data_IF_245101866450
#
_entry.id   IF_245101866450
#
_cell.length_a   1.000
_cell.length_b   1.000
_cell.length_c   1.000
_cell.angle_alpha   90.00
_cell.angle_beta   90.00
_cell.angle_gamma   90.00
#
_symmetry.space_group_name_H-M   'P 1'
#
loop_
_entity.id
_entity.type
_entity.pdbx_description
1 polymer ?
#
# COMPACT_ATOMS: atom_id res chain seq x y z
N UNK A 1 -16.10 40.33 26.55
CA UNK A 1 -15.38 40.46 25.44
C UNK A 1 -14.18 39.19 25.07
N UNK A 2 -13.32 39.20 26.05
CA UNK A 2 -11.93 38.38 25.95
C UNK A 2 -12.37 36.70 25.41
N UNK A 3 -13.53 36.27 26.06
CA UNK A 3 -13.70 35.04 25.78
C UNK A 3 -14.94 35.11 23.94
N UNK A 4 -15.22 36.13 23.05
CA UNK A 4 -16.02 36.61 22.35
C UNK A 4 -14.82 36.14 21.27
N UNK A 5 -13.75 37.44 21.48
CA UNK A 5 -12.19 37.56 20.85
C UNK A 5 -11.71 36.04 20.79
N UNK A 6 -11.88 35.25 21.61
CA UNK A 6 -10.90 33.53 21.83
C UNK A 6 -11.67 32.84 20.53
N UNK A 7 -12.99 33.09 21.05
CA UNK A 7 -13.63 32.20 19.98
C UNK A 7 -13.39 32.21 18.59
N UNK A 8 -13.64 33.76 18.29
CA UNK A 8 -13.47 34.26 16.96
C UNK A 8 -12.19 33.52 16.43
N UNK A 9 -11.49 33.59 17.24
CA UNK A 9 -9.75 33.35 16.77
C UNK A 9 -9.91 31.78 16.40
N UNK A 10 -10.38 30.67 17.66
CA UNK A 10 -9.93 29.60 16.84
C UNK A 10 -11.12 28.94 16.15
N UNK A 11 -12.10 29.59 15.40
CA UNK A 11 -12.82 29.78 14.54
C UNK A 11 -12.06 30.12 13.18
N UNK A 12 -11.60 31.25 13.19
CA UNK A 12 -10.37 31.47 12.37
C UNK A 12 -9.73 30.71 12.19
N UNK A 13 -8.87 30.13 12.85
CA UNK A 13 -7.40 29.22 12.77
C UNK A 13 -8.46 27.90 12.59
N UNK A 14 -9.33 27.40 12.69
CA UNK A 14 -9.99 26.14 12.31
C UNK A 14 -10.45 25.90 10.78
N UNK A 15 -11.24 27.67 11.01
CA UNK A 15 -11.30 27.35 9.26
C UNK A 15 -10.11 27.24 8.43
N UNK A 16 -9.54 28.59 9.05
CA UNK A 16 -8.00 28.54 7.90
C UNK A 16 -6.78 26.72 7.81
N UNK A 17 -7.17 26.35 8.57
CA UNK A 17 -6.40 25.08 8.99
C UNK A 17 -7.05 24.09 8.00
N UNK A 18 -8.94 23.98 7.94
CA UNK A 18 -9.60 23.20 7.19
C UNK A 18 -9.22 23.86 5.20
N UNK A 19 -9.34 24.96 4.95
CA UNK A 19 -9.04 25.12 4.56
C UNK A 19 -7.99 24.78 3.63
N UNK A 20 -6.63 25.17 4.48
CA UNK A 20 -5.36 24.18 4.52
C UNK A 20 -5.39 22.85 3.91
N UNK A 21 -5.96 22.12 4.91
CA UNK A 21 -5.93 20.42 4.47
C UNK A 21 -6.47 20.58 3.08
N UNK A 22 -7.78 21.43 2.90
CA UNK A 22 -8.27 21.11 1.95
C UNK A 22 -7.67 21.26 0.65
N UNK A 23 -7.36 22.22 0.70
CA UNK A 23 -6.56 22.98 -0.86
C UNK A 23 -5.26 23.46 -0.34
N UNK A 24 -4.64 22.86 0.28
CA UNK A 24 -3.31 23.24 0.67
C UNK A 24 -2.11 21.78 -0.76
N UNK A 25 -0.83 22.36 -0.86
CA UNK A 25 -0.22 21.59 -1.42
C UNK A 25 -0.53 19.91 -1.35
N UNK A 26 -0.62 19.12 -2.52
CA UNK A 26 -0.53 17.31 -2.29
C UNK A 26 0.54 16.55 -1.97
N UNK A 27 0.72 16.04 -1.37
CA UNK A 27 2.06 14.92 -1.13
C UNK A 27 3.23 15.07 -2.36
N UNK A 28 2.38 15.39 -3.69
CA UNK A 28 3.41 14.90 -4.77
C UNK A 28 3.72 16.20 -5.19
N UNK A 29 3.24 17.36 -4.66
CA UNK A 29 3.40 18.46 -5.37
C UNK A 29 4.53 19.52 -5.18
N UNK A 30 5.90 18.66 -4.78
CA UNK A 30 7.11 19.17 -4.18
C UNK A 30 7.99 18.43 -6.17
N UNK A 31 6.96 17.29 -6.50
CA UNK A 31 7.43 16.99 -7.99
C UNK A 31 7.43 18.26 -9.10
N UNK A 32 6.95 18.48 -9.15
CA UNK A 32 6.92 20.13 -10.23
C UNK A 32 5.94 19.41 -11.48
N UNK A 33 6.53 18.92 -12.57
CA UNK A 33 6.53 19.07 -13.99
C UNK A 33 4.59 18.77 -14.39
N UNK A 34 4.70 18.34 -15.85
CA UNK A 34 3.52 18.19 -16.25
C UNK A 34 3.01 16.50 -15.98
N UNK A 35 2.13 16.54 -15.44
CA UNK A 35 1.50 15.04 -14.86
C UNK A 35 0.22 14.90 -16.30
N UNK A 36 0.48 13.46 -16.62
CA UNK A 36 -1.02 13.26 -17.34
C UNK A 36 -1.25 11.54 -17.36
N UNK A 37 -2.77 11.61 -17.71
CA UNK A 37 -3.10 10.44 -16.86
C UNK A 37 -2.38 9.11 -17.72
N UNK A 38 -2.02 7.85 -16.99
CA UNK A 38 -1.51 6.95 -17.55
C UNK A 38 -1.59 6.68 -18.62
N UNK A 39 -3.13 6.35 -19.71
CA UNK A 39 -3.27 6.49 -20.66
C UNK A 39 -2.82 7.11 -21.76
N UNK A 40 -2.35 8.77 -21.23
CA UNK A 40 -2.37 9.37 -22.29
C UNK A 40 -1.06 9.53 -22.06
N UNK A 41 -0.13 9.36 -21.49
CA UNK A 41 1.71 8.92 -21.45
C UNK A 41 2.21 8.63 -22.98
N UNK A 42 3.02 8.99 -23.56
CA UNK A 42 3.29 8.56 -25.04
C UNK A 42 5.09 8.71 -24.71
N UNK A 43 5.87 8.99 -23.66
CA UNK A 43 7.11 9.23 -23.72
C UNK A 43 8.20 7.87 -23.46
N UNK A 44 7.20 6.59 -23.43
CA UNK A 44 7.55 5.12 -22.79
C UNK A 44 6.71 4.50 -21.92
N UNK A 45 7.28 3.19 -21.40
CA UNK A 45 5.75 2.65 -20.86
C UNK A 45 6.52 2.89 -19.32
N UNK A 46 5.79 3.22 -18.11
CA UNK A 46 6.04 3.91 -17.12
C UNK A 46 6.37 2.68 -16.04
N UNK A 47 7.22 2.48 -15.37
CA UNK A 47 8.09 1.37 -15.25
C UNK A 47 8.78 1.31 -13.58
N UNK A 48 8.52 0.60 -12.10
CA UNK A 48 9.13 0.63 -11.36
C UNK A 48 9.94 -0.10 -11.57
N UNK A 49 10.52 -0.81 -12.49
CA UNK A 49 11.96 -1.31 -12.64
C UNK A 49 13.31 -0.83 -13.91
N UNK A 50 14.17 -0.76 -13.34
CA UNK A 50 15.04 -0.15 -14.59
C UNK A 50 15.39 -0.96 -15.87
N UNK A 51 15.87 0.40 -16.72
CA UNK A 51 16.34 -0.22 -17.67
C UNK A 51 16.77 -1.62 -18.36
N UNK A 52 18.08 -2.09 -17.61
CA UNK A 52 18.16 -3.11 -17.95
C UNK A 52 17.47 -4.41 -17.76
N UNK A 53 16.36 -4.46 -16.86
CA UNK A 53 15.33 -5.28 -16.40
C UNK A 53 13.84 -4.94 -17.42
N UNK A 54 13.90 -4.44 -18.74
CA UNK A 54 13.05 -3.71 -19.61
C UNK A 54 12.27 -5.16 -20.39
N UNK A 55 13.05 -5.85 -20.46
CA UNK A 55 13.44 -7.22 -21.46
C UNK A 55 13.42 -8.48 -20.23
N UNK A 56 13.49 -8.41 -18.99
CA UNK A 56 13.39 -9.12 -18.32
C UNK A 56 12.35 -10.08 -17.69
N UNK A 57 11.93 -11.65 -17.36
CA UNK A 57 10.81 -12.46 -17.62
C UNK A 57 10.08 -11.74 -16.44
N UNK A 58 8.94 -12.13 -16.48
CA UNK A 58 7.76 -11.51 -15.32
C UNK A 58 8.07 -11.66 -14.03
N UNK A 59 9.10 -13.00 -13.69
CA UNK A 59 8.95 -13.26 -12.51
C UNK A 59 10.30 -12.79 -12.12
N UNK A 60 11.31 -12.28 -12.95
CA UNK A 60 12.43 -11.57 -12.40
C UNK A 60 12.27 -10.23 -12.05
N UNK A 61 11.47 -9.69 -13.15
CA UNK A 61 10.58 -8.13 -12.62
C UNK A 61 10.03 -8.26 -11.21
N UNK A 62 9.54 -9.03 -11.10
CA UNK A 62 8.27 -9.03 -9.79
C UNK A 62 9.71 -9.71 -8.46
N UNK A 63 10.73 -10.55 -8.92
CA UNK A 63 11.42 -10.28 -7.49
C UNK A 63 12.26 -8.50 -7.32
N UNK A 64 12.75 -8.64 -8.56
CA UNK A 64 13.21 -7.17 -7.98
C UNK A 64 12.01 -6.16 -7.51
N UNK A 65 10.74 -5.61 -7.60
CA UNK A 65 9.98 -5.13 -7.23
C UNK A 65 10.00 -5.26 -5.92
N UNK A 66 9.34 -6.91 -5.61
CA UNK A 66 8.98 -7.52 -4.38
C UNK A 66 10.42 -6.97 -3.03
N UNK A 67 11.55 -7.48 -3.61
CA UNK A 67 12.90 -7.01 -2.61
C UNK A 67 12.85 -4.62 -3.22
N UNK A 68 12.70 -4.30 -3.67
CA UNK A 68 12.81 -2.93 -3.80
C UNK A 68 11.54 -2.08 -2.92
N UNK A 69 9.97 -2.91 -3.03
CA UNK A 69 9.22 -2.75 -1.90
C UNK A 69 9.17 -3.44 -0.68
N UNK A 70 10.03 -3.76 -0.47
CA UNK A 70 10.86 -4.83 1.18
C UNK A 70 9.16 -5.71 1.67
N UNK A 71 8.93 -6.28 0.65
CA UNK A 71 7.57 -7.17 1.28
C UNK A 71 8.54 -8.11 1.73
N UNK A 72 8.72 -8.79 1.74
CA UNK A 72 10.42 -9.90 2.22
C UNK A 72 10.25 -9.49 3.56
N UNK A 73 10.30 -8.60 4.36
CA UNK A 73 11.11 -7.47 5.73
C UNK A 73 9.75 -7.93 6.57
N UNK A 74 8.48 -7.33 6.00
CA UNK A 74 7.48 -7.64 6.96
C UNK A 74 7.27 -9.10 6.64
N UNK A 75 6.78 -9.84 5.82
CA UNK A 75 6.17 -11.22 5.82
C UNK A 75 7.21 -12.08 5.82
N UNK A 76 8.34 -11.93 6.48
CA UNK A 76 8.93 -13.03 6.97
C UNK A 76 9.53 -12.86 8.29
N UNK A 77 9.08 -13.70 9.10
CA UNK A 77 9.12 -13.96 10.86
C UNK A 77 10.47 -14.79 10.74
N UNK A 78 11.31 -14.28 11.72
CA UNK A 78 13.03 -14.80 11.76
C UNK A 78 12.92 -16.03 11.73
N UNK A 79 14.11 -17.14 11.70
CA UNK A 79 13.26 -18.57 11.47
C UNK A 79 12.42 -19.30 10.64
N UNK A 80 11.72 -18.85 10.14
CA UNK A 80 11.00 -19.26 9.78
C UNK A 80 10.82 -19.16 7.88
N UNK A 81 9.82 -19.94 7.35
CA UNK A 81 10.20 -19.74 5.72
C UNK A 81 9.90 -18.51 5.27
N UNK A 82 10.27 -18.06 4.57
CA UNK A 82 10.20 -16.49 3.76
C UNK A 82 9.10 -16.51 3.37
N UNK A 83 8.16 -15.03 3.13
CA UNK A 83 6.84 -15.04 2.61
C UNK A 83 5.72 -15.58 3.53
N UNK A 84 6.41 -16.52 4.65
CA UNK A 84 4.97 -17.20 5.14
C UNK A 84 4.25 -16.50 6.25
N UNK A 85 4.97 -15.11 6.81
CA UNK A 85 3.83 -14.20 7.29
C UNK A 85 4.14 -14.28 9.35
N UNK A 86 3.92 -14.05 9.97
CA UNK A 86 3.49 -14.06 11.37
C UNK A 86 4.67 -13.46 12.50
N UNK A 87 5.36 -12.36 11.42
CA UNK A 87 6.31 -11.29 12.44
C UNK A 87 5.25 -10.56 12.93
N UNK A 88 5.01 -10.28 14.23
CA UNK A 88 4.85 -9.62 15.53
C UNK A 88 5.24 -7.77 15.31
N UNK A 89 4.19 -6.99 14.78
CA UNK A 89 4.55 -5.72 15.03
C UNK A 89 3.62 -5.61 16.30
N UNK A 90 4.85 -5.72 17.38
CA UNK A 90 4.11 -4.91 18.69
C UNK A 90 3.84 -3.57 19.23
N UNK A 91 2.64 -2.84 19.33
CA UNK A 91 2.22 -1.47 19.59
C UNK A 91 1.93 -1.45 20.73
N UNK A 92 1.95 0.14 21.36
CA UNK A 92 1.39 0.36 22.76
C UNK A 92 -0.17 0.08 23.50
N UNK A 93 -0.88 -0.64 21.83
CA UNK A 93 -2.10 -0.73 22.02
C UNK A 93 -2.43 -2.32 21.45
N UNK A 94 -1.85 -3.48 21.30
CA UNK A 94 -1.26 -4.73 21.14
C UNK A 94 -0.43 -5.32 19.78
N UNK A 95 -0.89 -6.30 19.87
CA UNK A 95 0.11 -7.01 18.41
C UNK A 95 -0.05 -6.88 17.59
N UNK A 96 -0.15 -6.85 16.39
CA UNK A 96 -0.43 -7.15 14.39
C UNK A 96 0.66 -8.14 14.14
N UNK A 97 0.07 -9.16 13.61
CA UNK A 97 0.88 -10.07 12.63
C UNK A 97 0.85 -9.94 11.14
N UNK A 98 2.11 -10.28 10.30
CA UNK A 98 1.75 -10.06 9.23
C UNK A 98 1.71 -11.65 9.23
N UNK A 99 0.79 -11.42 7.02
CA UNK A 99 0.12 -12.56 6.62
C UNK A 99 0.99 -13.51 6.18
N UNK A 100 0.96 -14.80 6.11
CA UNK A 100 1.42 -15.42 4.97
C UNK A 100 0.80 -14.89 3.61
N UNK A 101 1.73 -14.33 2.37
CA UNK A 101 1.82 -13.92 0.99
C UNK A 101 2.24 -15.41 0.31
N UNK A 102 2.90 -16.30 0.52
CA UNK A 102 3.19 -17.71 -0.31
C UNK A 102 1.56 -18.19 -1.17
N UNK A 103 1.98 -18.77 -2.24
CA UNK A 103 0.87 -19.33 -2.98
C UNK A 103 -0.11 -20.34 -2.42
N UNK A 104 0.29 -20.60 -1.12
CA UNK A 104 -0.91 -21.42 -0.17
C UNK A 104 -2.57 -21.44 0.01
N UNK A 105 -2.72 -22.44 -0.65
CA UNK A 105 -4.46 -22.02 -0.56
C UNK A 105 -4.76 -22.24 0.99
N UNK A 106 -4.73 -22.05 1.80
CA UNK A 106 -5.23 -22.85 3.00
C UNK A 106 -5.31 -21.37 4.04
N UNK A 107 -4.00 -21.19 3.87
CA UNK A 107 -3.23 -19.98 4.71
C UNK A 107 -2.56 -18.93 4.14
N UNK A 108 -1.89 -19.22 2.85
CA UNK A 108 -1.35 -18.01 2.18
C UNK A 108 -2.20 -17.07 1.17
N UNK A 109 -2.17 -16.84 -0.15
CA UNK A 109 -2.78 -16.28 -0.75
C UNK A 109 -3.10 -16.97 -2.45
N UNK A 110 -2.85 -17.82 -2.26
CA UNK A 110 -3.25 -19.04 -3.19
C UNK A 110 -4.42 -19.13 -4.39
N UNK A 111 -5.51 -18.43 -3.38
CA UNK A 111 -6.75 -18.02 -3.88
C UNK A 111 -7.04 -16.81 -4.50
N UNK A 112 -6.18 -15.95 -4.60
CA UNK A 112 -6.24 -14.62 -4.60
C UNK A 112 -6.16 -14.12 -6.19
N UNK A 113 -7.39 -13.69 -6.94
CA UNK A 113 -7.52 -13.50 -8.77
C UNK A 113 -6.38 -12.70 -8.83
N UNK A 114 -6.37 -11.84 -9.64
CA UNK A 114 -5.41 -10.45 -9.63
C UNK A 114 -5.85 -9.36 -9.48
N UNK A 115 -7.24 -9.69 -9.49
CA UNK A 115 -8.31 -8.39 -9.00
C UNK A 115 -8.18 -8.50 -7.47
N UNK A 116 -8.23 -9.43 -7.19
CA UNK A 116 -8.23 -9.36 -5.46
C UNK A 116 -6.50 -8.70 -4.87
N UNK A 117 -5.55 -9.80 -5.94
CA UNK A 117 -4.27 -8.91 -5.27
C UNK A 117 -4.01 -7.12 -5.63
N UNK A 118 -4.62 -7.29 -6.39
CA UNK A 118 -4.46 -5.41 -7.01
C UNK A 118 -5.27 -4.56 -5.66
N UNK A 119 -6.38 -5.18 -5.66
CA UNK A 119 -7.13 -4.67 -4.22
C UNK A 119 -6.68 -4.99 -3.18
N UNK A 120 -5.39 -5.92 -2.73
CA UNK A 120 -5.39 -5.51 -1.32
C UNK A 120 -3.78 -4.93 -1.35
N UNK A 121 -3.08 -5.11 -2.52
CA UNK A 121 -1.74 -4.14 -2.47
C UNK A 121 -2.24 -2.84 -2.76
N UNK A 122 -3.00 -1.76 -3.43
CA UNK A 122 -3.18 -0.38 -4.46
C UNK A 122 -4.25 0.21 -3.36
N UNK A 123 -5.38 -1.30 -3.22
CA UNK A 123 -6.51 -0.24 -2.17
C UNK A 123 -6.84 -0.86 -0.60
N UNK A 124 -5.65 -1.52 -0.36
CA UNK A 124 -6.15 -2.20 1.02
C UNK A 124 -7.31 -3.06 1.53
N UNK A 125 -7.30 -3.71 0.33
CA UNK A 125 -8.81 -4.48 0.64
C UNK A 125 -8.85 -6.16 0.06
N UNK A 126 -8.91 -6.90 1.51
CA UNK A 126 -8.67 -8.37 1.32
C UNK A 126 -9.72 -8.56 0.30
N UNK A 127 -9.69 -10.26 0.06
CA UNK A 127 -10.65 -10.82 -0.80
C UNK A 127 -12.18 -11.25 -0.06
N UNK A 128 -11.69 -11.37 1.10
CA UNK A 128 -12.75 -11.24 2.22
C UNK A 128 -13.89 -9.97 2.53
N UNK A 129 -13.32 -9.06 1.93
CA UNK A 129 -13.74 -7.69 1.99
C UNK A 129 -13.19 -6.89 3.16
N UNK A 130 -12.39 -7.49 3.70
CA UNK A 130 -12.04 -6.40 4.97
C UNK A 130 -10.90 -5.58 4.39
N UNK A 131 -10.58 -4.60 5.14
CA UNK A 131 -9.82 -3.81 5.29
C UNK A 131 -8.18 -3.81 5.36
N UNK A 132 -7.23 -3.84 5.18
CA UNK A 132 -5.21 -4.02 5.43
C UNK A 132 -5.38 -2.57 6.87
N UNK A 133 -5.18 -3.21 7.93
CA UNK A 133 -3.97 -1.87 9.12
C UNK A 133 -3.24 -1.34 7.72
N UNK A 134 -3.19 0.13 8.30
CA UNK A 134 -2.16 1.06 7.56
C UNK A 134 -0.91 0.49 7.68
N UNK A 135 -0.19 -0.40 8.76
CA UNK A 135 0.43 -1.48 8.73
C UNK A 135 1.42 -1.60 7.38
N UNK A 136 0.54 -2.37 6.58
CA UNK A 136 0.79 -2.02 4.99
C UNK A 136 0.53 -0.99 4.06
N UNK A 137 1.68 -0.59 3.49
CA UNK A 137 1.51 0.46 3.14
C UNK A 137 0.91 0.35 1.65
N UNK A 138 0.08 0.38 1.41
CA UNK A 138 -1.32 0.30 0.66
C UNK A 138 -1.32 1.81 -0.36
N UNK A 139 -1.22 2.80 0.94
CA UNK A 139 -1.42 4.52 0.05
C UNK A 139 -0.10 4.62 -0.24
N UNK A 140 1.30 3.90 -0.41
CA UNK A 140 2.39 4.42 -1.08
C UNK A 140 2.30 2.99 -2.84
N UNK A 141 1.79 1.86 -2.26
CA UNK A 141 1.82 1.04 -3.32
C UNK A 141 0.70 1.24 -4.35
N UNK A 142 -0.09 1.89 -4.42
CA UNK A 142 -1.02 2.56 -5.06
C UNK A 142 -0.68 3.13 -6.39
N UNK A 143 0.59 3.50 -6.11
CA UNK A 143 1.08 4.56 -7.59
C UNK A 143 2.49 3.24 -7.84
N UNK A 144 1.86 1.96 -7.94
CA UNK A 144 2.42 0.82 -8.29
C UNK A 144 1.61 0.82 -9.93
N UNK A 145 2.42 0.64 -11.02
CA UNK A 145 1.17 0.06 -11.70
C UNK A 145 0.71 -1.37 -11.71
N UNK A 146 -0.25 -1.55 -12.61
CA UNK A 146 -1.17 -2.88 -12.21
C UNK A 146 -0.06 -4.15 -12.92
N UNK A 147 0.65 -3.81 -13.71
CA UNK A 147 1.56 -4.64 -14.15
C UNK A 147 3.19 -4.68 -13.52
N UNK A 148 3.48 -3.93 -12.91
CA UNK A 148 3.98 -4.46 -11.33
C UNK A 148 3.67 -4.94 -10.06
N UNK A 149 2.29 -5.21 -10.09
CA UNK A 149 2.00 -5.34 -8.68
C UNK A 149 1.64 -6.85 -9.34
N UNK A 150 1.06 -6.67 -10.39
CA UNK A 150 1.11 -8.59 -11.28
C UNK A 150 2.49 -9.12 -11.65
N UNK A 151 3.05 -8.65 -11.62
CA UNK A 151 4.82 -9.22 -11.88
C UNK A 151 5.36 -9.76 -10.51
N UNK A 152 4.91 -8.57 -9.39
CA UNK A 152 4.99 -9.10 -7.74
C UNK A 152 4.37 -10.05 -7.31
N UNK A 153 2.86 -10.73 -7.59
CA UNK A 153 2.45 -11.43 -7.62
C UNK A 153 2.88 -12.85 -8.17
N UNK A 154 3.36 -12.81 -9.56
CA UNK A 154 3.37 -13.97 -10.09
C UNK A 154 5.07 -14.51 -9.86
N UNK A 155 5.67 -13.49 -9.26
CA UNK A 155 7.24 -14.22 -8.19
C UNK A 155 6.83 -14.23 -7.32
N UNK A 156 5.76 -14.64 -6.49
CA UNK A 156 5.22 -14.73 -5.13
C UNK A 156 4.29 -16.32 -5.35
N UNK A 157 3.85 -16.27 -6.28
CA UNK A 157 3.38 -17.33 -6.95
C UNK A 157 4.53 -18.66 -7.73
N UNK A 158 5.95 -18.31 -7.85
CA UNK A 158 6.69 -18.91 -8.33
C UNK A 158 7.32 -19.39 -7.23
N UNK A 159 7.42 -19.11 -5.95
CA UNK A 159 7.69 -19.87 -4.50
C UNK A 159 7.15 -20.95 -4.27
N UNK A 160 7.96 -21.35 -3.52
CA UNK A 160 7.17 -22.73 -2.64
C UNK A 160 6.02 -22.51 -1.82
N UNK A 161 4.87 -23.14 -2.01
CA UNK A 161 4.01 -23.28 -0.62
C UNK A 161 4.11 -23.07 0.29
N UNK A 162 3.70 -22.02 1.71
CA UNK A 162 4.27 -22.79 2.61
C UNK A 162 2.88 -22.65 3.51
N UNK A 163 2.46 -23.55 4.34
CA UNK A 163 1.26 -23.68 4.64
C UNK A 163 1.65 -23.30 6.38
N UNK A 164 0.95 -21.83 6.18
CA UNK A 164 1.45 -21.25 8.27
C UNK A 164 0.39 -19.77 8.38
N UNK A 165 -0.47 -20.57 9.36
CA UNK A 165 -1.60 -19.29 9.88
C UNK A 165 -0.65 -18.41 10.65
N UNK A 166 -0.92 -17.05 10.34
CA UNK A 166 -0.21 -16.30 11.19
C UNK A 166 -1.18 -16.21 12.24
N UNK A 167 -0.86 -15.72 13.38
CA UNK A 167 -1.66 -15.37 15.07
C UNK A 167 -2.47 -14.29 14.56
N UNK A 168 -4.01 -13.98 15.31
CA UNK A 168 -4.50 -13.32 15.11
C UNK A 168 -4.27 -11.94 16.34
N UNK A 169 -4.36 -10.79 15.22
CA UNK A 169 -4.32 -9.65 16.32
C UNK A 169 -4.87 -9.82 17.51
N UNK A 170 -3.97 -8.87 18.20
CA UNK A 170 -4.44 -8.99 19.78
C UNK A 170 -4.66 -7.14 20.36
N UNK A 171 -5.16 -6.10 19.28
CA UNK A 171 -5.22 -5.14 19.15
C UNK A 171 -6.85 -4.80 20.40
N UNK A 172 -6.40 -4.16 21.38
CA UNK A 172 -7.22 -3.39 22.03
C UNK A 172 -8.28 -2.39 22.01
N UNK A 173 -9.74 -2.40 22.42
CA UNK A 173 -10.59 -0.98 21.90
C UNK A 173 -9.90 0.16 21.88
N UNK A 174 -10.12 1.47 21.09
CA UNK A 174 -10.87 0.63 20.14
C UNK A 174 -10.26 0.81 18.64
N UNK A 175 -9.03 0.21 18.70
CA UNK A 175 -8.37 -0.47 17.63
C UNK A 175 -8.56 -2.07 16.71
N UNK A 176 -8.95 -2.67 17.78
CA UNK A 176 -9.68 -3.64 17.03
C UNK A 176 -11.15 -3.68 16.27
N UNK A 177 -11.24 -2.75 16.26
CA UNK A 177 -12.65 -2.09 14.92
C UNK A 177 -11.93 -2.54 13.66
N UNK A 178 -11.95 -3.39 13.22
CA UNK A 178 -11.67 -3.32 11.74
C UNK A 178 -12.95 -2.70 10.47
N UNK A 179 -13.95 -2.64 10.86
CA UNK A 179 -14.48 -1.31 10.11
C UNK A 179 -14.34 -0.24 10.32
N UNK A 180 -13.40 0.44 11.26
CA UNK A 180 -12.82 1.97 11.37
C UNK A 180 -11.84 1.98 10.26
N UNK A 181 -11.05 0.98 9.64
CA UNK A 181 -10.27 1.14 8.50
C UNK A 181 -10.72 1.93 7.40
N UNK A 182 -11.92 1.48 7.31
CA UNK A 182 -13.10 1.88 6.37
C UNK A 182 -12.88 3.50 5.83
N UNK A 183 -12.99 4.49 7.66
CA UNK A 183 -13.06 5.80 7.76
C UNK A 183 -11.84 6.29 7.52
N UNK A 184 -10.66 5.16 7.89
CA UNK A 184 -9.75 5.44 7.70
C UNK A 184 -8.78 5.82 6.44
N UNK A 185 -9.12 4.85 5.38
CA UNK A 185 -8.59 4.68 4.05
C UNK A 185 -9.75 5.67 3.25
N UNK A 186 -10.55 5.99 3.30
CA UNK A 186 -11.50 7.55 2.67
C UNK A 186 -10.32 8.61 3.37
N UNK A 187 -10.00 8.81 4.26
CA UNK A 187 -9.52 9.81 4.46
C UNK A 187 -7.60 9.96 4.41
N UNK A 188 -7.76 8.63 4.34
CA UNK A 188 -5.79 9.01 4.26
C UNK A 188 -5.24 7.58 2.41
N UNK A 189 -6.32 7.02 2.11
CA UNK A 189 -6.02 6.81 0.57
C UNK A 189 -7.15 7.21 -0.49
N UNK A 190 -6.52 8.22 -1.10
CA UNK A 190 -6.88 9.29 -2.23
C UNK A 190 -7.31 8.24 -3.56
N UNK A 191 -7.09 7.50 -3.49
CA UNK A 191 -7.52 6.25 -4.33
C UNK A 191 -6.76 6.83 -5.72
N UNK A 192 -5.93 7.57 -5.77
CA UNK A 192 -4.96 8.58 -7.04
C UNK A 192 -3.80 7.20 -7.38
N UNK A 193 -4.09 7.06 -8.69
CA UNK A 193 -2.96 6.26 -9.56
C UNK A 193 -1.78 7.13 -9.82
N UNK A 194 -0.61 6.16 -9.81
CA UNK A 194 0.27 7.02 -10.21
C UNK A 194 -0.34 7.94 -11.38
N UNK A 195 0.34 9.01 -12.01
CA UNK A 195 0.37 9.88 -13.08
C UNK A 195 2.19 10.36 -13.84
N UNK A 196 2.13 9.79 -14.56
CA UNK A 196 3.40 10.13 -15.34
C UNK A 196 4.16 11.54 -15.28
N UNK A 197 5.11 12.07 -15.30
CA UNK A 197 4.93 13.73 -15.71
C UNK A 197 5.88 13.27 -16.91
N UNK A 198 5.67 13.83 -18.07
CA UNK A 198 6.22 14.43 -19.25
C UNK A 198 7.27 14.48 -19.57
N UNK A 199 7.88 15.50 -17.92
CA UNK A 199 9.18 16.22 -18.07
C UNK A 199 10.15 14.95 -17.58
N UNK A 200 10.13 13.95 -17.35
CA UNK A 200 10.67 13.00 -16.66
C UNK A 200 10.61 11.79 -17.50
N UNK A 201 12.13 11.07 -17.31
CA UNK A 201 12.27 9.66 -18.25
C UNK A 201 11.01 8.91 -17.48
N UNK A 202 10.80 7.55 -18.14
CA UNK A 202 9.86 6.26 -17.61
C UNK A 202 10.57 5.69 -16.48
N UNK A 203 11.22 5.58 -15.84
CA UNK A 203 11.71 5.20 -14.79
C UNK A 203 11.95 6.24 -13.82
#
# INVERSE_FOLDING_TARGET
MRVLASIIVIAIVAVGLGVFIIRGPGPLDFAGGTKVALADYRAGKPTGVPANLEKAGIVERGEYLAKAADCMVCHSKPGEKEYAGGLAFKLPFGTLYSTNITPDKDTGIGNYSDQDFLAAVQHGKRRDGARLYPAMPYTSYTFMTDEDVLAVKAYLFSLPAVRAKAPDNTLSFPFNQRWAMMFWSAVFNPDTRFAPDTSKSPE
#
